data_IF_360271696321
#
_entry.id   IF_360271696321
#
_cell.length_a   1.000
_cell.length_b   1.000
_cell.length_c   1.000
_cell.angle_alpha   90.00
_cell.angle_beta   90.00
_cell.angle_gamma   90.00
#
_symmetry.space_group_name_H-M   'P 1'
#
loop_
_entity.id
_entity.type
_entity.pdbx_description
1 polymer ?
#
# COMPACT_ATOMS: atom_id res chain seq x y z
N UNK A 1 -23.02 14.27 20.67
CA UNK A 1 -22.36 14.75 20.53
C UNK A 1 -20.76 14.29 20.00
N UNK A 2 -20.71 14.34 18.92
CA UNK A 2 -20.25 15.05 17.62
C UNK A 2 -18.61 15.36 17.43
N UNK A 3 -18.72 14.95 16.17
CA UNK A 3 -17.08 15.81 15.39
C UNK A 3 -15.78 15.31 15.03
N UNK A 4 -15.67 13.79 14.89
CA UNK A 4 -14.10 13.40 14.04
C UNK A 4 -14.57 12.98 13.09
N UNK A 5 -14.92 13.70 11.98
CA UNK A 5 -14.50 13.55 10.05
C UNK A 5 -14.07 14.97 10.05
N UNK A 6 -13.25 14.97 10.18
CA UNK A 6 -12.43 16.49 9.59
C UNK A 6 -10.58 16.12 9.75
N UNK A 7 -10.30 15.25 8.67
CA UNK A 7 -8.81 15.10 7.96
C UNK A 7 -8.47 14.08 6.64
N UNK A 8 -9.69 14.26 5.78
CA UNK A 8 -9.10 13.69 4.41
C UNK A 8 -8.79 15.21 4.02
N UNK A 9 -7.83 15.17 3.52
CA UNK A 9 -7.06 16.44 2.28
C UNK A 9 -8.19 16.88 1.10
N UNK A 10 -8.45 18.02 0.86
CA UNK A 10 -9.69 18.27 -0.23
C UNK A 10 -8.27 18.35 -1.31
N UNK A 11 -9.13 17.11 -1.96
CA UNK A 11 -8.34 17.02 -3.68
C UNK A 11 -9.21 17.99 -4.23
N UNK A 12 -8.23 18.85 -4.92
CA UNK A 12 -8.82 19.72 -6.26
C UNK A 12 -9.66 18.53 -7.29
N UNK A 13 -10.91 19.35 -8.14
CA UNK A 13 -11.55 19.41 -8.92
C UNK A 13 -11.38 19.71 -10.54
N UNK A 14 -11.28 18.64 -11.33
CA UNK A 14 -11.48 18.76 -12.73
C UNK A 14 -11.21 17.58 -13.50
N UNK A 15 -12.76 17.29 -13.52
CA UNK A 15 -13.05 15.80 -14.50
C UNK A 15 -12.03 14.52 -14.27
N UNK A 16 -12.52 13.93 -13.62
CA UNK A 16 -12.74 12.50 -12.96
C UNK A 16 -13.99 12.09 -12.24
N UNK A 17 -14.36 10.51 -13.19
CA UNK A 17 -15.82 10.27 -12.62
C UNK A 17 -15.40 9.37 -11.09
N UNK A 18 -15.36 10.20 -10.10
CA UNK A 18 -15.52 9.77 -8.63
C UNK A 18 -16.64 8.34 -8.78
N UNK A 19 -16.32 7.59 -8.33
CA UNK A 19 -16.99 6.63 -7.60
C UNK A 19 -17.73 6.49 -6.26
N UNK A 20 -17.51 7.34 -5.49
CA UNK A 20 -18.06 8.81 -4.53
C UNK A 20 -19.37 9.22 -5.62
N UNK A 21 -19.81 9.70 -6.69
CA UNK A 21 -20.92 10.41 -7.57
C UNK A 21 -21.60 8.75 -7.69
N UNK A 22 -21.57 7.78 -7.29
CA UNK A 22 -22.36 6.94 -7.51
C UNK A 22 -22.93 6.42 -6.21
N UNK A 23 -22.04 6.63 -5.07
CA UNK A 23 -22.77 6.56 -3.70
C UNK A 23 -23.47 7.45 -3.18
N UNK A 24 -23.38 8.45 -3.53
CA UNK A 24 -24.00 9.84 -2.41
C UNK A 24 -25.90 10.06 -3.10
N UNK A 25 -25.63 9.37 -3.91
CA UNK A 25 -27.61 8.75 -4.82
C UNK A 25 -27.95 7.39 -4.05
N UNK A 26 -26.86 6.40 -3.55
CA UNK A 26 -27.98 5.40 -3.88
C UNK A 26 -27.41 4.29 -2.36
N UNK A 27 -28.23 4.53 -1.26
CA UNK A 27 -28.64 3.52 -0.68
C UNK A 27 -27.98 2.25 -0.38
N UNK A 28 -27.23 1.76 -1.09
CA UNK A 28 -26.46 0.43 -1.49
C UNK A 28 -25.93 0.27 -0.06
N UNK A 29 -26.94 -0.77 0.41
CA UNK A 29 -26.41 -1.80 2.18
C UNK A 29 -25.61 -2.46 1.32
N UNK A 30 -24.36 -2.79 1.30
CA UNK A 30 -23.70 -3.52 0.61
C UNK A 30 -22.49 -3.81 0.57
N UNK A 31 -21.69 -4.73 0.46
CA UNK A 31 -20.18 -4.54 1.13
C UNK A 31 -19.29 -4.12 -0.21
N UNK A 32 -19.12 -2.88 0.09
CA UNK A 32 -18.10 -1.66 -0.71
C UNK A 32 -16.97 -2.11 -1.41
N UNK A 33 -16.58 -3.34 -1.33
CA UNK A 33 -15.64 -4.43 -2.10
C UNK A 33 -16.70 -4.80 -3.51
N UNK A 34 -17.59 -5.89 -3.16
CA UNK A 34 -17.88 -6.40 -4.04
C UNK A 34 -18.62 -4.96 -5.26
N UNK A 35 -19.24 -4.18 -4.63
CA UNK A 35 -19.89 -3.11 -5.53
C UNK A 35 -18.85 -2.83 -6.42
N UNK A 36 -17.26 -2.08 -6.00
CA UNK A 36 -16.37 -2.05 -6.78
C UNK A 36 -15.45 -2.72 -7.85
N UNK A 37 -15.38 -3.82 -7.05
CA UNK A 37 -15.29 -5.20 -8.41
C UNK A 37 -16.01 -5.37 -9.47
N UNK A 38 -17.64 -5.01 -8.96
CA UNK A 38 -18.78 -4.80 -10.23
C UNK A 38 -18.48 -3.62 -11.45
N UNK A 39 -18.37 -2.23 -10.63
CA UNK A 39 -18.38 -1.65 -11.60
C UNK A 39 -17.14 -1.54 -12.16
N UNK A 40 -15.30 -1.59 -11.75
CA UNK A 40 -14.23 -1.93 -12.56
C UNK A 40 -14.70 -3.14 -13.63
N UNK A 41 -15.33 -4.70 -13.79
CA UNK A 41 -15.31 -4.97 -14.45
C UNK A 41 -16.54 -4.70 -15.71
N UNK A 42 -17.12 -3.86 -15.34
CA UNK A 42 -18.19 -3.65 -16.44
C UNK A 42 -17.49 -2.50 -17.00
N UNK A 43 -16.07 -1.44 -16.76
CA UNK A 43 -15.48 -0.42 -17.00
C UNK A 43 -14.13 -0.43 -17.91
N UNK A 44 -13.89 -1.34 -18.68
CA UNK A 44 -12.51 -1.40 -19.27
C UNK A 44 -11.95 -0.55 -19.31
N UNK A 45 -12.68 0.87 -19.59
CA UNK A 45 -11.71 1.92 -20.35
C UNK A 45 -11.33 2.69 -19.23
N UNK A 46 -11.48 2.13 -17.50
CA UNK A 46 -11.07 3.10 -16.93
C UNK A 46 -9.80 3.25 -16.05
N UNK A 47 -9.75 4.71 -16.35
CA UNK A 47 -8.02 5.07 -16.30
C UNK A 47 -7.30 5.72 -14.79
N UNK A 48 -8.45 5.35 -14.17
CA UNK A 48 -7.76 5.40 -12.41
C UNK A 48 -9.22 5.11 -11.80
N UNK A 49 -9.22 4.43 -10.29
CA UNK A 49 -10.02 4.52 -9.32
C UNK A 49 -9.81 4.90 -8.36
N UNK A 50 -10.47 5.57 -7.45
CA UNK A 50 -10.14 6.22 -6.18
C UNK A 50 -11.50 5.25 -4.77
N UNK A 51 -11.53 4.86 -4.26
CA UNK A 51 -12.61 3.92 -3.31
C UNK A 51 -11.85 4.24 -2.44
N UNK A 52 -13.52 4.11 -1.08
CA UNK A 52 -13.14 3.49 0.53
C UNK A 52 -14.02 1.96 0.18
N UNK A 53 -13.31 1.41 0.69
CA UNK A 53 -13.82 0.02 0.60
C UNK A 53 -14.17 -0.53 2.10
N UNK A 54 -14.40 -1.90 2.08
CA UNK A 54 -14.52 -2.26 3.18
C UNK A 54 -13.97 -3.78 3.02
N UNK A 55 -14.54 -4.94 4.42
CA UNK A 55 -14.35 -6.16 4.34
C UNK A 55 -14.53 -6.67 3.27
N UNK A 56 -13.71 -7.86 2.56
CA UNK A 56 -13.89 -8.52 1.34
C UNK A 56 -13.12 -8.65 0.37
N UNK A 57 -12.96 -9.20 -0.88
CA UNK A 57 -12.15 -9.81 -1.54
C UNK A 57 -12.67 -8.46 -2.57
N UNK A 58 -11.05 -7.50 -2.77
CA UNK A 58 -11.11 -6.26 -3.89
C UNK A 58 -10.89 -7.35 -5.47
N UNK A 59 -11.30 -6.63 -6.30
CA UNK A 59 -11.26 -7.18 -7.85
C UNK A 59 -11.26 -8.65 -8.19
N UNK A 60 -12.39 -9.12 -7.35
CA UNK A 60 -12.51 -10.83 -7.53
C UNK A 60 -13.21 -10.93 -8.63
N UNK A 61 -14.30 -9.98 -9.21
CA UNK A 61 -14.86 -10.03 -10.85
C UNK A 61 -14.22 -9.43 -11.85
N UNK A 62 -12.58 -8.89 -11.49
CA UNK A 62 -11.67 -8.74 -12.67
C UNK A 62 -10.70 -9.86 -12.53
N UNK A 63 -10.59 -10.79 -12.31
CA UNK A 63 -9.67 -12.22 -12.32
C UNK A 63 -9.26 -12.35 -13.40
N UNK A 64 -10.16 -11.94 -14.80
CA UNK A 64 -9.30 -12.18 -16.18
C UNK A 64 -8.10 -11.56 -16.02
N UNK A 65 -7.19 -11.66 -16.12
CA UNK A 65 -6.02 -10.78 -16.17
C UNK A 65 -6.25 -9.88 -17.59
N UNK A 66 -5.99 -8.37 -17.38
CA UNK A 66 -6.37 -7.28 -18.18
C UNK A 66 -7.24 -7.34 -18.34
N UNK A 67 -8.14 -7.55 -17.56
CA UNK A 67 -9.34 -6.62 -17.92
C UNK A 67 -9.46 -5.10 -17.67
N UNK A 68 -8.72 -4.67 -17.09
CA UNK A 68 -8.73 -3.01 -16.54
C UNK A 68 -7.39 -2.84 -17.49
N UNK A 69 -7.28 -2.78 -18.64
CA UNK A 69 -6.08 -2.13 -19.36
C UNK A 69 -5.57 -0.75 -19.44
N UNK A 70 -6.60 -0.09 -19.46
CA UNK A 70 -6.22 1.64 -19.12
C UNK A 70 -5.97 2.00 -17.95
N UNK A 71 -5.86 0.84 -16.97
CA UNK A 71 -6.04 1.37 -15.71
C UNK A 71 -4.52 1.96 -15.22
N UNK A 72 -4.65 3.14 -14.60
CA UNK A 72 -3.04 3.81 -14.57
C UNK A 72 -3.19 4.12 -13.39
N UNK A 73 -3.52 4.39 -12.65
CA UNK A 73 -4.09 5.05 -11.15
C UNK A 73 -4.69 4.01 -10.01
N UNK A 74 -4.53 4.06 -8.68
CA UNK A 74 -5.46 3.31 -8.07
C UNK A 74 -5.29 3.89 -6.43
N UNK A 75 -6.18 4.23 -6.18
CA UNK A 75 -6.39 5.41 -4.49
C UNK A 75 -7.56 4.46 -3.62
N UNK A 76 -6.90 3.66 -2.77
CA UNK A 76 -7.84 2.68 -1.99
C UNK A 76 -7.94 3.22 -0.90
N UNK A 77 -8.94 3.32 0.18
CA UNK A 77 -8.88 3.83 1.49
C UNK A 77 -9.80 2.44 1.94
N UNK A 78 -9.21 1.39 3.17
CA UNK A 78 -9.94 1.27 4.00
C UNK A 78 -11.02 1.57 4.73
N UNK A 79 -12.28 1.31 5.11
CA UNK A 79 -13.20 2.36 5.77
C UNK A 79 -13.03 1.70 7.29
N UNK A 80 -12.84 0.98 7.95
CA UNK A 80 -12.32 0.70 8.96
C UNK A 80 -10.82 0.95 9.44
N UNK A 81 -10.43 1.59 10.73
CA UNK A 81 -9.11 1.65 11.58
C UNK A 81 -9.03 0.73 12.81
N UNK A 82 -9.73 -0.85 12.07
CA UNK A 82 -9.59 -1.83 13.10
C UNK A 82 -9.59 -2.87 12.45
N UNK A 83 -8.98 -2.57 10.54
CA UNK A 83 -9.00 -3.90 10.04
C UNK A 83 -8.21 -2.87 8.36
N UNK A 84 -7.62 -4.04 7.64
CA UNK A 84 -6.74 -3.36 6.44
C UNK A 84 -7.07 -4.16 5.69
N UNK A 85 -6.54 -4.09 4.29
CA UNK A 85 -6.15 -4.51 3.27
C UNK A 85 -5.61 -5.16 3.20
N UNK A 86 -5.66 -6.82 2.95
CA UNK A 86 -4.55 -8.07 2.90
C UNK A 86 -3.76 -7.51 1.65
N UNK A 87 -2.47 -7.63 1.78
CA UNK A 87 -1.51 -7.56 0.66
C UNK A 87 -2.25 -8.43 -0.73
N UNK A 88 -2.49 -9.68 0.01
CA UNK A 88 -3.21 -10.67 -1.19
C UNK A 88 -4.01 -10.46 -1.56
N UNK A 89 -5.09 -9.93 -1.24
CA UNK A 89 -6.17 -9.19 -1.77
C UNK A 89 -5.85 -8.51 -3.09
N UNK A 90 -4.70 -7.90 -3.32
CA UNK A 90 -3.71 -6.92 -4.61
C UNK A 90 -3.41 -7.49 -5.52
N UNK A 91 -3.49 -9.09 -5.33
CA UNK A 91 -3.16 -9.98 -6.71
C UNK A 91 -4.30 -10.25 -7.42
N UNK A 92 -5.37 -9.85 -7.39
CA UNK A 92 -6.60 -9.62 -8.55
C UNK A 92 -5.86 -7.91 -9.14
N UNK A 93 -6.09 -7.35 -8.61
CA UNK A 93 -5.64 -6.11 -8.82
C UNK A 93 -4.35 -6.06 -9.93
N UNK A 94 -3.43 -6.47 -9.73
CA UNK A 94 -1.92 -6.83 -10.12
C UNK A 94 -2.52 -7.16 -11.75
N UNK A 95 -2.91 -8.43 -11.39
CA UNK A 95 -3.58 -9.21 -12.82
C UNK A 95 -4.62 -8.53 -13.55
N UNK A 96 -5.40 -8.13 -13.10
CA UNK A 96 -6.14 -7.10 -13.78
C UNK A 96 -5.68 -5.49 -14.78
N UNK A 97 -5.00 -4.78 -14.07
CA UNK A 97 -4.27 -3.60 -14.47
C UNK A 97 -2.34 -3.79 -14.57
N UNK A 98 -2.41 -4.37 -15.70
CA UNK A 98 -0.90 -4.55 -16.32
C UNK A 98 -0.15 -3.52 -16.28
N UNK A 99 -1.28 -2.00 -16.66
CA UNK A 99 -0.61 -1.02 -17.32
C UNK A 99 -0.53 0.44 -15.81
N UNK A 100 -1.11 -0.27 -14.83
CA UNK A 100 -0.89 0.88 -13.37
C UNK A 100 0.58 0.93 -13.09
N UNK A 101 0.46 2.35 -13.14
CA UNK A 101 1.40 3.23 -12.92
C UNK A 101 1.84 4.05 -11.14
N UNK A 102 0.76 4.24 -10.60
CA UNK A 102 0.29 4.40 -9.23
C UNK A 102 -0.62 3.54 -8.29
N UNK A 103 -0.30 3.46 -7.21
CA UNK A 103 -0.53 2.34 -6.01
C UNK A 103 -1.09 3.28 -4.69
N UNK A 104 -1.88 3.88 -4.42
CA UNK A 104 -2.11 4.54 -2.98
C UNK A 104 -3.00 3.50 -2.31
N UNK A 105 -2.56 3.14 -0.63
CA UNK A 105 -3.17 2.76 -0.45
C UNK A 105 -3.03 2.73 1.22
N UNK A 106 -4.30 3.20 2.03
CA UNK A 106 -5.01 3.79 3.34
C UNK A 106 -5.06 2.34 4.03
N UNK A 107 -4.81 1.56 4.84
CA UNK A 107 -4.92 0.54 5.88
C UNK A 107 -4.64 -0.61 4.64
N UNK A 108 -3.57 -0.84 4.97
CA UNK A 108 -2.56 -1.79 4.67
C UNK A 108 -1.85 -2.95 5.54
N UNK A 109 -2.24 -3.87 5.70
CA UNK A 109 -1.69 -4.97 6.20
C UNK A 109 -0.49 -6.39 5.81
N UNK A 110 0.50 -6.42 6.55
CA UNK A 110 0.94 -7.43 6.24
C UNK A 110 0.38 -9.09 6.74
N UNK A 111 0.63 -10.21 6.09
CA UNK A 111 -0.50 -11.52 7.07
C UNK A 111 0.19 -11.46 8.62
N UNK A 112 -0.86 -11.62 9.21
CA UNK A 112 -0.45 -11.61 10.99
C UNK A 112 0.45 -13.15 11.44
N UNK A 113 0.14 -13.96 10.57
CA UNK A 113 0.40 -15.40 11.28
C UNK A 113 1.98 -15.72 10.85
N UNK A 114 2.73 -16.35 12.22
CA UNK A 114 3.97 -16.84 11.90
C UNK A 114 4.33 -17.36 10.50
N UNK A 115 5.80 -17.08 10.25
CA UNK A 115 5.56 -17.43 9.04
C UNK A 115 6.06 -19.20 8.75
N UNK A 116 4.36 -19.21 7.92
CA UNK A 116 4.13 -20.09 7.55
C UNK A 116 5.31 -20.59 6.17
N UNK A 117 5.45 -21.95 5.30
CA UNK A 117 6.35 -22.39 5.10
C UNK A 117 6.71 -21.74 3.65
N UNK A 118 7.83 -22.48 3.44
CA UNK A 118 8.01 -21.64 1.55
C UNK A 118 6.75 -21.51 0.76
N UNK A 119 5.74 -22.11 1.17
CA UNK A 119 4.28 -22.65 0.10
C UNK A 119 3.35 -21.34 0.50
N UNK A 120 3.69 -20.25 1.40
CA UNK A 120 2.72 -18.83 1.62
C UNK A 120 3.41 -17.45 0.74
N UNK A 121 3.61 -17.68 -0.08
CA UNK A 121 3.82 -16.03 -0.64
C UNK A 121 2.60 -15.81 -0.84
N UNK A 122 2.18 -14.66 0.08
CA UNK A 122 1.26 -13.76 -0.78
C UNK A 122 0.91 -13.45 -1.77
N UNK A 123 1.80 -12.94 -2.31
CA UNK A 123 2.12 -12.66 -4.36
C UNK A 123 2.80 -14.20 -4.25
N UNK A 124 1.97 -15.29 -4.37
CA UNK A 124 2.37 -16.63 -4.76
C UNK A 124 2.69 -16.42 -6.53
N UNK A 125 3.64 -16.68 -7.26
CA UNK A 125 3.71 -16.73 -8.73
C UNK A 125 4.91 -15.74 -9.00
N UNK A 126 6.23 -16.39 -9.52
CA UNK A 126 6.39 -15.99 -10.48
C UNK A 126 5.79 -15.66 -11.88
N UNK A 127 4.66 -14.74 -11.88
CA UNK A 127 3.52 -14.32 -12.71
C UNK A 127 3.06 -12.97 -12.56
N UNK A 128 3.33 -12.33 -11.32
CA UNK A 128 2.68 -10.83 -11.14
C UNK A 128 3.68 -10.30 -11.19
N UNK A 129 3.83 -9.72 -12.41
CA UNK A 129 5.32 -8.33 -12.55
C UNK A 129 4.32 -7.13 -12.56
N UNK A 130 4.45 -5.94 -12.05
CA UNK A 130 4.20 -4.90 -12.06
C UNK A 130 4.97 -3.97 -12.94
N UNK A 131 4.97 -4.33 -14.42
CA UNK A 131 6.44 -3.51 -15.03
C UNK A 131 5.92 -2.25 -15.45
N UNK A 132 5.03 -1.68 -15.01
CA UNK A 132 5.03 -0.32 -14.98
C UNK A 132 4.55 0.73 -14.36
N UNK A 133 4.72 0.33 -12.74
CA UNK A 133 4.13 0.57 -11.55
C UNK A 133 5.63 1.15 -11.02
N UNK A 134 5.31 2.79 -11.00
CA UNK A 134 6.47 3.61 -10.64
C UNK A 134 6.78 4.33 -9.03
N UNK A 135 5.50 4.37 -8.89
CA UNK A 135 5.21 5.17 -7.86
C UNK A 135 4.14 3.96 -6.99
N UNK A 136 4.13 3.76 -5.88
CA UNK A 136 3.70 3.05 -4.31
C UNK A 136 3.56 3.97 -2.79
N UNK A 137 2.46 4.29 -2.78
CA UNK A 137 2.50 5.23 -1.48
C UNK A 137 1.32 4.50 -0.17
N UNK A 138 2.03 3.64 0.41
CA UNK A 138 0.96 3.06 1.41
C UNK A 138 0.90 3.69 2.94
N UNK A 139 -0.07 4.25 3.60
CA UNK A 139 -0.10 4.72 4.95
C UNK A 139 -1.33 4.30 5.94
N UNK A 140 -0.91 4.28 6.84
CA UNK A 140 -1.60 3.97 8.27
C UNK A 140 -1.58 2.21 8.11
N UNK A 141 -0.54 2.10 7.96
CA UNK A 141 -0.58 0.34 7.43
C UNK A 141 0.90 -0.25 8.39
N UNK A 142 1.17 -1.78 8.69
CA UNK A 142 1.78 -2.81 8.83
C UNK A 142 2.24 -3.42 8.12
N UNK A 143 3.23 -3.56 7.86
CA UNK A 143 4.00 -4.34 6.85
C UNK A 143 5.23 -5.13 7.40
N UNK A 144 5.65 -6.04 7.59
CA UNK A 144 7.24 -6.91 8.09
C UNK A 144 7.88 -6.54 6.73
N UNK A 145 9.06 -7.40 7.08
CA UNK A 145 10.38 -7.00 6.57
C UNK A 145 9.77 -8.41 4.86
N UNK A 146 9.11 -9.38 4.71
CA UNK A 146 9.06 -10.33 4.25
C UNK A 146 7.81 -9.29 3.44
N UNK A 147 6.99 -8.89 3.59
CA UNK A 147 5.99 -8.48 3.08
C UNK A 147 6.03 -7.38 1.99
N UNK A 148 7.42 -6.56 2.85
CA UNK A 148 8.38 -5.60 1.83
C UNK A 148 8.50 -5.86 0.88
N UNK A 149 9.40 -7.97 1.12
CA UNK A 149 10.35 -8.11 -0.10
C UNK A 149 9.46 -8.37 -0.94
N UNK A 150 8.42 -9.05 -0.85
CA UNK A 150 7.10 -9.23 -2.34
C UNK A 150 6.66 -8.48 -2.92
N UNK A 151 6.41 -7.41 -1.87
CA UNK A 151 5.54 -5.94 -3.11
C UNK A 151 6.89 -5.33 -3.77
N UNK A 152 8.33 -5.58 -3.00
CA UNK A 152 9.04 -4.68 -4.11
C UNK A 152 9.91 -5.65 -5.35
N UNK A 153 9.54 -7.00 -5.02
CA UNK A 153 9.81 -8.17 -6.09
C UNK A 153 8.57 -7.85 -7.03
N UNK A 154 7.23 -7.71 -6.64
CA UNK A 154 6.31 -7.96 -7.92
C UNK A 154 6.62 -6.39 -8.57
N UNK A 155 7.25 -5.12 -8.03
CA UNK A 155 7.08 -4.08 -8.55
C UNK A 155 8.44 -3.84 -8.97
N UNK A 156 9.51 -4.29 -9.76
CA UNK A 156 11.01 -4.34 -9.92
C UNK A 156 10.73 -2.82 -10.58
N UNK A 157 10.06 -1.97 -10.70
CA UNK A 157 10.32 -0.80 -11.66
C UNK A 157 10.35 0.73 -10.87
N UNK A 158 9.99 0.24 -9.23
CA UNK A 158 9.31 1.53 -8.74
C UNK A 158 10.47 2.47 -8.45
N UNK A 159 10.03 3.96 -8.70
CA UNK A 159 10.59 4.89 -8.73
C UNK A 159 10.54 5.59 -7.31
N UNK A 160 9.39 5.87 -6.59
CA UNK A 160 8.90 6.39 -5.45
C UNK A 160 8.42 5.41 -4.62
N UNK A 161 8.88 5.56 -3.52
CA UNK A 161 8.25 4.74 -2.31
C UNK A 161 7.99 5.59 -1.17
N UNK A 162 6.68 5.46 -0.76
CA UNK A 162 6.04 5.95 0.17
C UNK A 162 5.39 5.18 1.57
N UNK A 163 5.95 5.64 2.61
CA UNK A 163 5.21 4.53 3.98
C UNK A 163 5.21 5.40 5.10
N UNK A 164 3.97 5.21 5.38
CA UNK A 164 3.58 5.39 6.69
C UNK A 164 2.76 4.53 7.62
N UNK A 165 3.49 4.28 8.83
CA UNK A 165 3.07 3.29 10.00
C UNK A 165 1.73 3.53 10.57
N UNK A 166 1.50 2.57 11.29
CA UNK A 166 0.19 2.53 12.68
C UNK A 166 -1.07 2.62 11.67
N UNK A 167 -2.35 3.08 12.36
CA UNK A 167 -3.35 3.82 11.72
C UNK A 167 -4.31 2.11 12.29
N UNK A 168 -4.97 1.69 11.03
CA UNK A 168 -5.77 0.52 10.91
C UNK A 168 -5.46 -0.84 10.88
N UNK A 169 -3.82 -1.12 11.26
CA UNK A 169 -3.23 -2.16 11.54
C UNK A 169 -2.23 -1.70 12.90
N UNK A 170 -2.89 -1.35 14.13
CA UNK A 170 -1.97 -1.49 15.20
C UNK A 170 -1.73 -2.26 15.91
N UNK A 171 -0.70 -3.07 16.31
CA UNK A 171 -0.74 -4.16 17.11
C UNK A 171 0.13 -5.40 15.95
N UNK A 172 -0.03 -4.74 14.80
CA UNK A 172 0.80 -6.05 13.80
C UNK A 172 1.96 -5.77 14.03
N UNK A 173 2.90 -7.05 13.02
CA UNK A 173 4.24 -6.83 13.03
C UNK A 173 4.68 -5.81 11.78
N UNK A 174 5.69 -5.31 12.34
CA UNK A 174 6.46 -4.10 11.14
C UNK A 174 7.67 -4.21 11.05
N UNK A 175 8.78 -4.22 9.78
CA UNK A 175 9.46 -3.96 9.56
C UNK A 175 10.59 -3.10 10.53
N UNK A 176 11.67 -3.38 10.62
CA UNK A 176 12.58 -1.99 11.21
C UNK A 176 13.30 -1.35 10.03
N UNK A 177 13.62 -0.11 10.51
CA UNK A 177 14.47 0.71 9.62
C UNK A 177 15.56 -0.11 8.72
N UNK A 178 16.24 -1.02 9.44
CA UNK A 178 17.73 -1.86 9.04
C UNK A 178 17.35 -2.77 7.81
N UNK A 179 15.88 -3.25 8.47
CA UNK A 179 15.35 -4.47 7.31
C UNK A 179 14.66 -3.97 5.92
N UNK A 180 14.09 -2.97 6.44
CA UNK A 180 13.77 -2.09 5.37
C UNK A 180 14.96 -1.59 4.14
N UNK A 181 15.85 -0.88 4.76
CA UNK A 181 17.02 -0.86 3.83
C UNK A 181 17.51 -2.11 3.18
N UNK A 182 17.61 -3.03 3.95
CA UNK A 182 18.14 -4.59 2.84
C UNK A 182 17.32 -5.03 2.13
N UNK A 183 16.19 -4.51 2.64
CA UNK A 183 15.29 -4.97 1.10
C UNK A 183 15.22 -4.05 0.05
N UNK A 184 15.08 -2.81 0.10
CA UNK A 184 15.56 -1.84 -0.54
C UNK A 184 16.41 -1.77 -1.22
N UNK A 185 17.36 -2.05 -0.66
CA UNK A 185 19.32 -2.11 -1.57
C UNK A 185 18.96 -3.80 -2.34
N UNK A 186 18.54 -4.40 -1.89
CA UNK A 186 18.17 -6.03 -2.86
C UNK A 186 17.17 -5.91 -3.96
N UNK A 187 16.14 -5.21 -3.91
CA UNK A 187 15.13 -5.21 -4.73
C UNK A 187 14.52 -3.93 -5.18
N UNK A 188 14.69 -2.78 -4.96
CA UNK A 188 14.68 -1.62 -5.22
C UNK A 188 15.55 -1.01 -6.37
N UNK A 189 15.74 -1.58 -7.61
CA UNK A 189 16.86 -1.22 -8.22
C UNK A 189 16.81 0.24 -8.99
N UNK A 190 15.76 0.63 -8.85
CA UNK A 190 15.19 1.82 -10.08
C UNK A 190 14.60 2.73 -8.94
N UNK A 191 14.77 2.48 -7.83
CA UNK A 191 14.41 3.43 -6.31
C UNK A 191 15.24 5.19 -6.47
N UNK A 192 14.19 5.92 -6.91
CA UNK A 192 15.01 6.82 -7.13
C UNK A 192 14.47 8.07 -5.07
N UNK A 193 13.57 7.94 -5.02
CA UNK A 193 13.08 8.78 -3.70
C UNK A 193 12.25 7.67 -2.70
N UNK A 194 12.82 7.67 -1.40
CA UNK A 194 11.57 7.07 -0.25
C UNK A 194 10.92 7.77 0.87
N UNK A 195 9.99 7.62 1.33
CA UNK A 195 9.81 8.70 2.20
C UNK A 195 8.92 7.95 3.31
N UNK A 196 9.69 7.97 4.83
CA UNK A 196 8.96 7.07 5.80
C UNK A 196 8.68 7.75 7.07
N UNK A 197 7.16 7.26 7.54
CA UNK A 197 6.85 7.87 8.42
C UNK A 197 6.48 6.45 9.70
N UNK A 198 7.61 6.58 10.39
CA UNK A 198 7.88 5.09 11.71
C UNK A 198 6.88 5.70 12.85
N UNK A 199 5.92 6.75 12.74
CA UNK A 199 4.96 7.17 14.31
C UNK A 199 3.64 7.94 13.53
N UNK A 200 3.34 7.50 11.94
CA UNK A 200 2.37 8.45 11.65
C UNK A 200 0.84 8.39 12.31
N UNK A 201 0.38 7.08 12.88
CA UNK A 201 -0.79 7.20 13.51
C UNK A 201 -0.79 6.20 14.72
N UNK A 202 0.31 5.63 15.58
CA UNK A 202 0.77 5.18 17.19
C UNK A 202 2.12 5.29 17.31
N UNK A 203 2.43 5.06 18.52
CA UNK A 203 3.94 4.72 19.02
C UNK A 203 3.83 3.05 19.08
N UNK A 204 4.47 2.81 17.86
CA UNK A 204 4.72 1.70 17.85
C UNK A 204 5.55 1.09 18.71
N UNK A 205 5.34 0.18 20.26
CA UNK A 205 6.35 0.31 21.54
C UNK A 205 7.23 -0.65 21.60
N UNK A 206 7.47 -1.52 20.18
CA UNK A 206 8.27 -2.34 19.91
C UNK A 206 9.22 -2.49 19.47
N UNK A 207 9.99 -0.97 19.35
CA UNK A 207 11.07 -1.40 18.52
C UNK A 207 12.80 -1.09 19.64
N UNK A 208 12.55 -2.55 20.10
CA UNK A 208 13.13 -2.65 21.44
C UNK A 208 14.86 -3.56 20.72
N UNK A 209 15.50 -2.37 21.22
CA UNK A 209 17.38 -2.73 20.59
C UNK A 209 17.71 -1.54 19.16
N UNK A 210 16.94 -0.95 18.87
CA UNK A 210 17.32 -0.19 17.49
C UNK A 210 18.09 0.71 18.34
N UNK A 211 19.45 1.56 17.86
CA UNK A 211 20.30 2.06 18.01
C UNK A 211 19.95 3.54 16.82
N UNK A 212 19.47 4.72 17.41
CA UNK A 212 19.38 5.82 16.40
C UNK A 212 20.44 6.22 15.61
N UNK A 213 21.71 5.91 15.78
CA UNK A 213 23.06 5.77 15.00
C UNK A 213 22.71 4.87 13.97
N UNK A 214 22.18 3.58 13.77
CA UNK A 214 21.73 2.91 12.85
C UNK A 214 21.26 4.22 11.40
N UNK A 215 20.61 5.32 11.70
CA UNK A 215 19.61 6.03 11.20
C UNK A 215 20.76 7.02 10.24
N UNK A 216 22.02 6.94 10.39
CA UNK A 216 22.84 7.83 9.84
C UNK A 216 23.55 6.52 9.12
N UNK A 217 23.66 5.54 9.14
CA UNK A 217 24.48 3.98 8.61
C UNK A 217 23.42 4.08 7.31
N UNK A 218 22.18 3.83 7.48
CA UNK A 218 21.23 3.69 6.48
C UNK A 218 21.14 5.05 5.64
N UNK A 219 20.55 6.39 6.20
CA UNK A 219 20.94 7.53 5.16
C UNK A 219 22.23 7.61 4.32
N UNK A 220 23.38 7.26 4.96
CA UNK A 220 24.27 6.77 3.97
C UNK A 220 24.09 5.56 2.43
N UNK A 221 23.62 4.83 3.35
CA UNK A 221 23.79 3.91 2.20
C UNK A 221 22.57 4.04 0.77
N UNK A 222 21.32 4.61 1.73
CA UNK A 222 20.28 5.20 0.57
C UNK A 222 21.31 6.75 -0.72
N UNK A 223 22.49 7.33 0.25
CA UNK A 223 22.69 8.52 -0.11
C UNK A 223 23.69 7.95 -1.47
N UNK A 224 24.56 6.45 -0.84
CA UNK A 224 25.67 5.94 -1.73
C UNK A 224 24.86 5.56 -3.16
N UNK A 225 23.53 4.92 -3.12
CA UNK A 225 22.63 4.63 -4.13
C UNK A 225 22.09 5.39 -4.59
N UNK A 226 22.32 7.17 -4.77
CA UNK A 226 21.41 8.12 -4.85
C UNK A 226 20.09 7.90 -5.19
N UNK A 227 19.67 7.99 -4.07
CA UNK A 227 18.29 7.66 -3.54
C UNK A 227 18.13 8.88 -2.41
N UNK A 228 16.98 9.55 -2.53
CA UNK A 228 16.77 10.46 -1.75
C UNK A 228 15.87 9.97 -0.65
N UNK A 229 16.47 9.86 0.81
CA UNK A 229 15.65 8.88 1.84
C UNK A 229 15.26 10.58 2.60
N UNK A 230 13.69 10.63 2.86
CA UNK A 230 13.13 11.52 3.96
C UNK A 230 12.41 10.30 4.78
N UNK A 231 12.64 10.97 5.94
CA UNK A 231 12.32 10.24 7.86
C UNK A 231 11.83 11.10 8.25
N UNK A 232 10.47 10.67 8.50
CA UNK A 232 9.50 11.84 9.59
C UNK A 232 9.23 10.67 10.94
N UNK A 233 9.19 11.22 11.94
CA UNK A 233 8.75 10.55 13.72
C UNK A 233 9.58 9.55 13.37
N UNK A 234 10.85 9.57 13.90
CA UNK A 234 11.70 8.34 14.62
C UNK A 234 10.95 7.81 16.01
N UNK A 235 11.36 6.61 16.39
CA UNK A 235 10.75 6.50 17.64
C UNK A 235 11.84 7.06 18.73
N UNK A 236 11.85 7.32 19.45
CA UNK A 236 12.48 8.81 20.67
C UNK A 236 13.02 6.92 21.31
N UNK A 237 14.58 6.83 21.02
CA UNK A 237 15.45 6.54 22.09
C UNK A 237 15.33 6.39 23.13
N UNK A 238 14.59 5.72 24.77
CA UNK A 238 15.08 5.44 25.59
C UNK A 238 16.11 5.29 26.52
#
# INVERSE_FOLDING_TARGET
MATFVSQIPEVRRSEWVRLRDIADNALLTGNKSDELSLLASLLPSLEAIRAVTTYGELFHFCSTGGSLPLLREVDLAHYDLEGAHDLADLAALFKAAPNLKKLSIHGLSGDDEEPVGDDDRLLQGDTIIMANLREIDIRAAALNASTLDQLLSACPVVEVFRYASGGSAVGYCQFHPGEMRDVMMRRGKQLKRVAVDFMYADNCEEWDGWDANDMDVIREDFRRRGIELEVSNLPSTR
#
